data_IF_378740953011
#
_entry.id   IF_378740953011
#
_cell.length_a   1.000
_cell.length_b   1.000
_cell.length_c   1.000
_cell.angle_alpha   90.00
_cell.angle_beta   90.00
_cell.angle_gamma   90.00
#
_symmetry.space_group_name_H-M   'P 1'
#
loop_
_entity.id
_entity.type
_entity.pdbx_description
1 polymer ?
#
# COMPACT_ATOMS: atom_id res chain seq x y z
N UNK A 1 -22.51 -12.46 -30.22
CA UNK A 1 -22.60 -11.24 -28.64
C UNK A 1 -21.35 -12.38 -27.50
N UNK A 2 -21.10 -13.57 -27.80
CA UNK A 2 -20.50 -14.07 -26.84
C UNK A 2 -19.45 -14.22 -26.26
N UNK A 3 -18.23 -14.02 -27.66
CA UNK A 3 -16.68 -13.95 -27.63
C UNK A 3 -16.57 -12.64 -27.76
N UNK A 4 -17.21 -11.49 -27.54
CA UNK A 4 -16.97 -9.92 -27.16
C UNK A 4 -16.91 -10.02 -25.76
N UNK A 5 -17.99 -10.63 -25.10
CA UNK A 5 -17.72 -11.05 -23.36
C UNK A 5 -16.74 -11.40 -23.08
N UNK A 6 -16.75 -12.51 -23.34
CA UNK A 6 -15.38 -13.31 -23.30
C UNK A 6 -13.99 -12.80 -23.13
N UNK A 7 -13.74 -12.32 -24.25
CA UNK A 7 -12.56 -11.13 -24.47
C UNK A 7 -12.16 -9.99 -23.60
N UNK A 8 -13.25 -9.32 -22.99
CA UNK A 8 -13.40 -8.52 -22.44
C UNK A 8 -13.29 -8.59 -20.84
N UNK A 9 -13.40 -10.07 -20.87
CA UNK A 9 -13.58 -10.57 -19.18
C UNK A 9 -12.11 -10.95 -19.29
N UNK A 10 -11.38 -11.44 -20.28
CA UNK A 10 -9.83 -11.87 -20.15
C UNK A 10 -9.13 -11.08 -20.45
N UNK A 11 -9.35 -10.09 -20.58
CA UNK A 11 -8.42 -8.66 -20.54
C UNK A 11 -8.66 -7.78 -18.87
N UNK A 12 -9.88 -7.71 -18.40
CA UNK A 12 -10.13 -7.09 -17.18
C UNK A 12 -9.06 -7.95 -16.36
N UNK A 13 -9.37 -9.42 -16.23
CA UNK A 13 -8.73 -10.44 -15.40
C UNK A 13 -7.06 -10.37 -15.73
N UNK A 14 -6.78 -10.07 -16.90
CA UNK A 14 -4.94 -9.68 -16.81
C UNK A 14 -4.72 -8.25 -16.74
N UNK A 15 -5.07 -7.37 -16.59
CA UNK A 15 -4.84 -6.01 -15.95
C UNK A 15 -5.18 -5.94 -14.31
N UNK A 16 -6.12 -7.12 -13.81
CA UNK A 16 -6.18 -7.03 -12.55
C UNK A 16 -4.77 -7.69 -11.67
N UNK A 17 -4.43 -8.76 -12.65
CA UNK A 17 -3.19 -9.61 -12.14
C UNK A 17 -1.91 -9.04 -12.40
N UNK A 18 -1.68 -8.38 -13.64
CA UNK A 18 -0.36 -6.81 -13.81
C UNK A 18 -0.73 -6.17 -12.34
N UNK A 19 -1.83 -5.19 -12.20
CA UNK A 19 -1.95 -4.50 -10.66
C UNK A 19 -1.51 -4.67 -9.53
N UNK A 20 -2.08 -6.26 -9.42
CA UNK A 20 -1.90 -7.52 -8.32
C UNK A 20 -0.21 -7.39 -8.04
N UNK A 21 0.67 -8.09 -9.32
CA UNK A 21 1.52 -8.54 -9.08
C UNK A 21 2.40 -7.37 -8.56
N UNK A 22 2.11 -6.14 -9.87
CA UNK A 22 2.84 -4.73 -9.11
C UNK A 22 2.90 -4.08 -7.81
N UNK A 23 2.16 -4.14 -7.33
CA UNK A 23 1.23 -3.34 -5.89
C UNK A 23 2.35 -4.58 -5.03
N UNK A 24 2.29 -6.19 -5.10
CA UNK A 24 2.74 -6.71 -4.42
C UNK A 24 4.78 -6.39 -4.31
N UNK A 25 4.63 -6.28 -5.55
CA UNK A 25 6.38 -5.84 -5.60
C UNK A 25 6.83 -4.69 -4.97
N UNK A 26 5.86 -3.88 -5.05
CA UNK A 26 6.07 -2.36 -4.26
C UNK A 26 6.03 -2.72 -2.28
N UNK A 27 5.28 -3.55 -2.77
CA UNK A 27 5.19 -3.84 -1.02
C UNK A 27 6.59 -4.30 -0.31
N UNK A 28 7.20 -5.65 -1.00
CA UNK A 28 8.23 -5.90 -1.26
C UNK A 28 9.72 -5.28 -1.19
N UNK A 29 9.39 -4.77 -1.81
CA UNK A 29 10.68 -2.93 -2.08
C UNK A 29 10.64 -2.21 -1.20
N UNK A 30 9.30 -1.74 -0.65
CA UNK A 30 9.11 -1.20 0.84
C UNK A 30 9.71 -1.73 1.92
N UNK A 31 9.23 -3.03 2.19
CA UNK A 31 9.98 -3.73 3.30
C UNK A 31 11.53 -4.30 3.56
N UNK A 32 11.85 -3.73 2.20
CA UNK A 32 13.39 -3.91 1.88
C UNK A 32 14.22 -2.29 2.12
N UNK A 33 13.38 -0.97 2.03
CA UNK A 33 13.93 0.39 1.58
C UNK A 33 13.30 0.87 2.68
N UNK A 34 14.07 1.47 3.80
CA UNK A 34 13.36 2.60 4.70
C UNK A 34 12.57 3.71 3.97
N UNK A 35 13.65 4.05 2.78
CA UNK A 35 13.64 5.14 1.94
C UNK A 35 12.06 4.93 1.27
N UNK A 36 11.89 3.89 1.08
CA UNK A 36 10.13 3.59 0.35
C UNK A 36 8.81 3.98 1.27
N UNK A 37 9.63 3.52 2.40
CA UNK A 37 8.32 3.76 3.35
C UNK A 37 7.88 5.67 3.77
N UNK A 38 9.42 6.47 3.79
CA UNK A 38 9.48 7.69 3.82
C UNK A 38 8.64 8.17 2.92
N UNK A 39 8.35 7.80 1.39
CA UNK A 39 8.13 7.92 0.13
C UNK A 39 6.90 8.44 0.06
N UNK A 40 6.31 6.47 1.16
CA UNK A 40 4.66 6.71 1.21
C UNK A 40 4.31 7.44 2.57
N UNK A 41 5.15 7.86 3.72
CA UNK A 41 4.66 8.80 4.42
C UNK A 41 4.41 10.14 3.77
N UNK A 42 5.49 11.15 3.00
CA UNK A 42 5.39 12.38 1.99
C UNK A 42 4.65 12.17 1.38
N UNK A 43 3.77 11.06 0.66
CA UNK A 43 2.40 11.03 -0.52
C UNK A 43 1.51 11.16 0.87
N UNK A 44 1.09 11.03 1.93
CA UNK A 44 0.02 11.18 3.09
C UNK A 44 -0.30 12.81 2.89
N UNK A 45 0.82 13.56 2.62
CA UNK A 45 0.39 15.11 2.22
C UNK A 45 0.03 15.22 1.07
N UNK A 46 -0.33 14.62 0.08
CA UNK A 46 -0.36 15.00 -1.09
C UNK A 46 -1.77 15.43 -1.38
N UNK A 47 -2.35 16.72 -2.08
CA UNK A 47 -2.91 17.30 -2.05
C UNK A 47 -4.36 16.43 -2.90
N UNK A 48 -3.71 15.50 -3.82
CA UNK A 48 -4.83 14.41 -4.80
C UNK A 48 -4.94 13.61 -3.46
N UNK A 49 -5.92 13.53 -3.02
CA UNK A 49 -7.24 12.44 -1.85
C UNK A 49 -6.78 10.89 -2.44
N UNK A 50 -7.03 10.63 -3.48
CA UNK A 50 -6.59 9.26 -4.48
C UNK A 50 -4.77 8.83 -3.52
N UNK A 51 -4.11 9.81 -4.07
CA UNK A 51 -3.00 9.41 -4.18
C UNK A 51 -2.68 8.92 -2.47
N UNK A 52 -2.87 9.80 -1.42
CA UNK A 52 -2.75 9.98 0.03
C UNK A 52 -3.70 8.98 0.30
N UNK A 53 -4.92 8.21 -0.18
CA UNK A 53 -5.68 7.40 0.24
C UNK A 53 -4.89 6.14 0.14
N UNK A 54 -4.42 5.76 -1.49
CA UNK A 54 -3.10 4.55 -1.70
C UNK A 54 -2.06 4.59 -1.02
N UNK A 55 -1.36 5.29 -0.62
CA UNK A 55 -0.14 5.16 0.51
C UNK A 55 -0.60 4.76 1.71
N UNK A 56 -2.18 5.45 2.28
CA UNK A 56 -2.69 4.78 3.44
C UNK A 56 -2.70 3.37 3.24
N UNK A 57 -3.13 2.54 1.99
CA UNK A 57 -3.76 1.54 2.45
C UNK A 57 -1.89 0.42 1.89
N UNK A 58 -1.27 1.03 1.22
CA UNK A 58 -0.05 0.85 1.21
C UNK A 58 0.65 0.70 2.18
N UNK A 59 0.75 1.48 2.99
CA UNK A 59 1.05 1.53 4.64
C UNK A 59 1.10 0.15 5.62
N UNK A 60 -0.38 0.48 5.64
CA UNK A 60 -1.39 -0.66 6.27
C UNK A 60 -0.62 -2.07 5.86
N UNK A 61 -0.96 -1.95 4.27
CA UNK A 61 -0.77 -3.64 3.88
C UNK A 61 1.12 -4.01 4.24
N UNK A 62 1.76 -3.19 4.21
CA UNK A 62 3.26 -2.91 4.94
C UNK A 62 2.84 -3.96 6.51
N UNK A 63 2.86 -2.78 7.48
CA UNK A 63 2.54 -3.32 8.53
C UNK A 63 1.85 -4.78 8.67
N UNK A 64 0.39 -4.71 7.91
CA UNK A 64 0.49 -6.13 7.92
C UNK A 64 1.24 -7.45 7.29
N UNK A 65 2.09 -7.10 6.43
CA UNK A 65 3.17 -7.92 5.60
C UNK A 65 3.90 -8.53 6.83
N UNK A 66 4.46 -7.37 7.38
CA UNK A 66 5.55 -7.32 8.64
C UNK A 66 5.53 -8.27 9.68
N UNK A 67 4.03 -7.76 10.51
CA UNK A 67 3.42 -8.60 11.74
C UNK A 67 3.32 -10.00 10.98
N UNK A 68 3.21 -10.47 9.98
CA UNK A 68 2.88 -11.83 9.50
C UNK A 68 4.24 -12.47 8.85
N UNK A 69 5.38 -11.97 8.76
CA UNK A 69 6.72 -12.41 8.94
C UNK A 69 7.57 -12.28 9.42
N UNK A 70 7.23 -11.87 10.75
CA UNK A 70 7.77 -12.52 12.42
C UNK A 70 7.84 -13.63 12.39
N UNK A 71 8.40 -14.61 12.21
CA UNK A 71 8.83 -15.89 12.33
C UNK A 71 10.76 -16.51 12.18
N UNK A 72 11.63 -15.21 11.73
CA UNK A 72 12.87 -15.00 11.77
C UNK A 72 12.76 -13.45 12.48
N UNK A 73 14.62 -13.65 13.45
CA UNK A 73 15.15 -12.71 14.13
C UNK A 73 15.14 -11.43 13.18
N UNK A 74 14.78 -10.39 12.94
CA UNK A 74 14.96 -9.38 12.27
C UNK A 74 15.93 -8.72 13.04
N UNK A 75 16.86 -8.08 12.58
CA UNK A 75 17.81 -6.98 13.40
C UNK A 75 16.84 -5.89 12.53
N UNK A 76 16.46 -5.48 13.87
CA UNK A 76 15.79 -4.62 14.19
C UNK A 76 15.67 -2.91 13.24
N UNK A 77 15.59 -2.54 12.34
CA UNK A 77 15.75 -1.58 12.00
C UNK A 77 14.79 -0.52 12.23
N UNK A 78 14.79 0.08 13.37
CA UNK A 78 14.13 0.78 13.97
C UNK A 78 12.44 1.63 13.21
N UNK A 79 11.70 0.93 12.58
CA UNK A 79 10.92 1.61 11.61
C UNK A 79 9.74 2.08 12.84
N UNK A 80 9.89 1.66 13.67
CA UNK A 80 8.97 2.65 14.61
C UNK A 80 9.04 4.28 15.37
N UNK A 81 10.31 4.67 15.13
CA UNK A 81 10.41 5.79 14.84
C UNK A 81 9.98 6.75 13.02
N UNK A 82 9.88 5.83 12.61
CA UNK A 82 8.69 6.24 11.06
C UNK A 82 7.57 6.21 11.14
N UNK A 83 6.86 5.38 11.72
CA UNK A 83 5.84 5.12 11.73
C UNK A 83 4.96 5.79 12.96
N UNK A 84 5.09 7.25 13.21
CA UNK A 84 4.69 8.03 14.56
C UNK A 84 3.48 8.13 14.59
N UNK A 85 2.51 8.01 15.67
CA UNK A 85 1.14 8.53 16.35
C UNK A 85 0.80 9.34 15.20
N UNK A 86 1.19 10.72 14.87
CA UNK A 86 1.36 11.43 13.73
C UNK A 86 0.75 11.35 12.59
N UNK A 87 1.43 10.28 11.81
CA UNK A 87 1.46 9.46 10.75
C UNK A 87 -0.09 8.51 10.62
N UNK A 88 0.00 7.72 11.40
CA UNK A 88 -1.31 6.86 12.20
C UNK A 88 -2.70 7.93 12.03
N UNK A 89 -2.34 8.89 12.77
CA UNK A 89 -3.67 9.97 12.35
C UNK A 89 -3.76 10.99 11.71
N UNK A 90 -2.83 11.27 10.70
CA UNK A 90 -2.98 11.15 9.18
C UNK A 90 -3.67 10.11 7.96
N UNK A 91 -3.18 8.76 8.36
CA UNK A 91 -3.81 8.15 7.81
C UNK A 91 -5.09 7.18 8.06
N UNK A 92 -5.63 8.01 9.38
CA UNK A 92 -7.11 7.60 9.59
C UNK A 92 -7.77 9.02 8.85
N UNK A 93 -7.25 10.06 9.16
CA UNK A 93 -7.92 11.59 8.43
C UNK A 93 -8.43 11.03 7.04
N UNK A 94 -7.34 10.44 6.10
CA UNK A 94 -7.51 10.41 5.16
C UNK A 94 -8.61 9.21 4.83
N UNK A 95 -8.63 8.26 5.26
CA UNK A 95 -9.27 7.14 5.39
C UNK A 95 -11.03 7.53 5.32
N UNK A 96 -10.98 8.46 6.59
CA UNK A 96 -12.15 8.83 7.33
C UNK A 96 -13.08 10.01 6.59
N UNK A 97 -12.44 10.60 5.70
CA UNK A 97 -12.80 11.91 4.55
C UNK A 97 -13.54 11.29 3.64
N UNK A 98 -14.17 9.81 3.41
CA UNK A 98 -14.67 9.06 2.85
C UNK A 98 -16.03 8.42 3.55
N UNK A 99 -16.87 8.64 4.59
CA UNK A 99 -17.83 8.12 5.08
C UNK A 99 -19.33 8.52 4.49
N UNK A 100 -19.38 9.44 3.45
CA UNK A 100 -20.06 9.46 2.49
C UNK A 100 -20.35 9.67 0.91
#
# INVERSE_FOLDING_TARGET
MGHIKKRAYIKKSIEQRIESAHQKGCLLLAQSMPAAIAKLLDLLEDEHSETARKASVNLIKLELAQTTSSAMPAEETDLSESFNGDAAERVLRVLAERGE
#
